data_IF_703156289102
#
_entry.id   IF_703156289102
#
_cell.length_a   1.000
_cell.length_b   1.000
_cell.length_c   1.000
_cell.angle_alpha   90.00
_cell.angle_beta   90.00
_cell.angle_gamma   90.00
#
_symmetry.space_group_name_H-M   'P 1'
#
loop_
_entity.id
_entity.type
_entity.pdbx_description
1 polymer ?
#
# COMPACT_ATOMS: atom_id res chain seq x y z
N UNK A 1 -4.35 14.15 -25.23
CA UNK A 1 -3.94 13.92 -23.86
C UNK A 1 -2.91 15.62 -23.86
N UNK A 2 -3.13 16.23 -23.38
CA UNK A 2 -2.48 17.23 -22.60
C UNK A 2 -1.21 17.02 -22.01
N UNK A 3 0.06 16.87 -22.89
CA UNK A 3 1.38 17.18 -21.95
C UNK A 3 1.34 17.85 -20.70
N UNK A 4 1.37 17.41 -19.67
CA UNK A 4 1.32 18.16 -17.95
C UNK A 4 2.56 18.97 -18.38
N UNK A 5 2.67 20.05 -18.35
CA UNK A 5 4.13 20.89 -17.74
C UNK A 5 4.93 19.86 -16.65
N UNK A 6 5.61 19.26 -17.21
CA UNK A 6 6.52 17.76 -16.98
C UNK A 6 8.08 19.04 -15.76
N UNK A 7 7.83 19.04 -15.08
CA UNK A 7 9.02 20.31 -14.70
C UNK A 7 9.72 19.13 -13.57
N UNK A 8 11.00 18.70 -13.88
CA UNK A 8 11.82 18.38 -13.39
C UNK A 8 12.56 19.16 -12.61
N UNK A 9 12.93 18.78 -11.19
CA UNK A 9 13.55 19.69 -10.36
C UNK A 9 14.86 18.63 -9.33
N UNK A 10 15.87 19.11 -8.86
CA UNK A 10 17.10 18.40 -8.45
C UNK A 10 16.86 19.11 -7.31
N UNK A 11 16.85 18.22 -6.12
CA UNK A 11 16.74 18.80 -4.65
C UNK A 11 17.53 17.63 -3.49
N UNK A 12 18.22 18.37 -2.47
CA UNK A 12 18.90 17.56 -1.58
C UNK A 12 18.21 16.78 -0.29
N UNK A 13 18.64 15.65 -0.14
CA UNK A 13 18.16 14.90 0.78
C UNK A 13 19.64 14.33 1.55
N UNK A 14 19.82 14.48 2.74
CA UNK A 14 20.96 13.83 3.63
C UNK A 14 21.95 13.97 2.49
N UNK A 15 22.36 14.96 2.10
CA UNK A 15 23.74 15.16 1.59
C UNK A 15 23.71 14.53 -0.04
N UNK A 16 22.92 13.95 -0.53
CA UNK A 16 22.61 13.12 -1.54
C UNK A 16 21.85 13.67 -2.20
N UNK A 17 21.73 14.05 -4.09
CA UNK A 17 21.31 14.74 -4.74
C UNK A 17 20.29 14.11 -5.36
N UNK A 18 19.13 14.28 -5.58
CA UNK A 18 18.08 13.78 -6.44
C UNK A 18 17.51 14.26 -7.28
N UNK A 19 16.74 13.51 -7.81
CA UNK A 19 15.82 14.35 -9.24
C UNK A 19 14.31 13.78 -9.21
N UNK A 20 13.62 14.70 -9.37
CA UNK A 20 11.94 14.64 -9.34
C UNK A 20 11.71 13.79 -10.38
N UNK A 21 11.14 12.50 -10.31
CA UNK A 21 11.06 11.97 -11.79
C UNK A 21 9.65 12.21 -12.49
N UNK A 22 8.17 12.23 -11.64
CA UNK A 22 6.68 12.20 -12.28
C UNK A 22 6.14 11.95 -10.62
N UNK A 23 4.97 12.38 -10.67
CA UNK A 23 3.74 12.12 -9.70
C UNK A 23 3.48 10.79 -9.43
N UNK A 24 3.53 10.15 -8.21
CA UNK A 24 3.06 9.18 -8.53
C UNK A 24 1.70 8.63 -8.10
N UNK A 25 1.27 9.54 -7.17
CA UNK A 25 -0.66 9.84 -6.26
C UNK A 25 -0.53 11.01 -5.82
N UNK A 26 -1.78 10.62 -5.49
CA UNK A 26 -2.71 12.44 -4.78
C UNK A 26 -3.55 11.52 -3.73
N UNK A 27 -2.81 11.87 -2.15
CA UNK A 27 -3.70 11.26 -1.08
C UNK A 27 -4.25 12.03 -0.32
N UNK A 28 -5.28 12.00 0.45
CA UNK A 28 -5.81 13.39 1.02
C UNK A 28 -4.70 14.22 1.51
N UNK A 29 -3.45 14.18 2.00
CA UNK A 29 -3.13 15.37 2.67
C UNK A 29 -1.73 15.55 2.36
N UNK A 30 -1.32 14.60 1.34
CA UNK A 30 -0.16 14.19 0.90
C UNK A 30 -0.13 14.48 -0.90
N UNK A 31 1.06 14.48 -1.70
CA UNK A 31 1.28 14.13 -2.76
C UNK A 31 2.40 12.86 -2.81
N UNK A 32 2.25 11.78 -3.45
CA UNK A 32 3.45 11.02 -3.65
C UNK A 32 4.36 11.25 -4.95
N UNK A 33 5.34 11.32 -4.98
CA UNK A 33 6.33 11.78 -5.70
C UNK A 33 7.15 10.39 -6.39
N UNK A 34 7.76 9.72 -7.44
CA UNK A 34 8.83 8.95 -7.34
C UNK A 34 9.94 10.35 -8.07
N UNK A 35 11.22 9.69 -7.11
CA UNK A 35 12.16 10.42 -7.63
C UNK A 35 13.00 9.46 -7.38
N UNK A 36 14.73 10.01 -8.08
CA UNK A 36 16.16 9.20 -8.51
C UNK A 36 16.67 10.06 -7.77
N UNK A 37 17.80 8.81 -6.77
CA UNK A 37 19.45 9.23 -6.53
C UNK A 37 19.78 9.25 -7.43
N UNK A 38 20.78 10.57 -7.83
CA UNK A 38 22.01 10.63 -9.12
C UNK A 38 22.98 9.84 -9.02
N UNK A 39 23.27 9.77 -7.39
CA UNK A 39 24.44 9.08 -7.36
C UNK A 39 24.52 7.70 -7.78
N UNK A 40 23.24 7.07 -7.90
CA UNK A 40 22.81 5.54 -7.41
C UNK A 40 22.27 4.82 -8.55
N UNK A 41 21.38 5.76 -9.22
CA UNK A 41 20.25 5.12 -10.00
C UNK A 41 18.89 4.88 -9.26
N UNK A 42 18.73 4.89 -7.69
CA UNK A 42 17.90 4.20 -6.87
C UNK A 42 17.00 4.91 -6.79
N UNK A 43 15.41 4.08 -6.89
CA UNK A 43 14.37 5.02 -7.02
C UNK A 43 13.66 4.65 -5.40
N UNK A 44 12.83 6.01 -5.39
CA UNK A 44 12.51 6.02 -4.33
C UNK A 44 11.09 6.38 -4.27
N UNK A 45 10.19 6.70 -3.00
CA UNK A 45 8.87 7.79 -2.72
C UNK A 45 9.13 8.77 -2.13
N UNK A 46 8.79 9.94 -2.54
CA UNK A 46 8.77 11.18 -1.68
C UNK A 46 7.45 11.72 -1.62
N UNK A 47 6.83 11.67 0.03
CA UNK A 47 5.48 12.35 0.36
C UNK A 47 6.12 13.51 1.05
N UNK A 48 5.14 14.61 -0.03
CA UNK A 48 5.29 16.02 0.31
C UNK A 48 3.91 16.70 0.79
N UNK A 49 3.70 17.01 2.20
CA UNK A 49 2.33 17.87 2.26
C UNK A 49 2.05 18.60 1.66
N UNK A 50 0.82 18.54 1.16
CA UNK A 50 -0.50 19.64 0.36
C UNK A 50 -0.01 20.60 0.83
N UNK A 51 -0.98 20.79 2.44
CA UNK A 51 -0.62 21.57 3.40
C UNK A 51 0.35 22.03 4.00
N UNK A 52 0.95 23.88 4.32
CA UNK A 52 1.62 24.42 4.86
C UNK A 52 1.34 24.39 6.48
N UNK A 53 2.64 23.65 6.97
CA UNK A 53 1.73 23.31 8.59
C UNK A 53 2.99 24.68 9.46
N UNK A 54 2.18 24.58 10.95
CA UNK A 54 3.32 24.87 11.65
C UNK A 54 4.80 23.58 12.14
N UNK A 55 5.31 24.87 12.27
CA UNK A 55 6.65 24.38 12.84
C UNK A 55 6.26 23.12 13.88
N UNK A 56 5.32 23.35 15.12
CA UNK A 56 4.71 21.91 15.75
C UNK A 56 4.11 20.94 15.07
N UNK A 57 3.46 21.13 14.21
CA UNK A 57 2.71 19.92 12.98
C UNK A 57 3.89 19.32 12.71
N UNK A 58 5.05 20.14 12.37
CA UNK A 58 6.43 18.96 11.70
C UNK A 58 6.75 18.25 12.82
N UNK A 59 7.29 18.92 13.65
CA UNK A 59 8.43 18.48 14.40
C UNK A 59 8.43 16.72 14.99
N UNK A 60 7.19 16.23 15.22
CA UNK A 60 7.33 14.47 15.03
C UNK A 60 5.76 14.44 14.47
N UNK A 61 5.60 13.54 13.08
CA UNK A 61 4.56 13.28 12.58
C UNK A 61 4.53 11.85 13.12
N UNK A 62 3.08 11.40 13.73
CA UNK A 62 2.62 10.18 14.36
C UNK A 62 2.79 8.70 13.35
N UNK A 63 2.90 9.15 12.18
CA UNK A 63 3.19 8.23 10.90
C UNK A 63 4.75 7.77 11.09
N UNK A 64 5.81 8.62 11.28
CA UNK A 64 7.11 8.39 11.55
C UNK A 64 7.83 7.51 12.42
N UNK A 65 6.78 8.49 13.89
CA UNK A 65 7.30 7.95 15.26
C UNK A 65 7.25 6.43 14.81
N UNK A 66 5.71 5.92 14.49
CA UNK A 66 4.67 4.65 14.57
C UNK A 66 6.18 3.61 13.99
N UNK A 67 6.17 4.29 12.87
CA UNK A 67 7.22 3.40 12.06
C UNK A 67 8.71 3.08 12.57
N UNK A 68 9.21 4.68 12.77
CA UNK A 68 10.31 4.41 13.41
C UNK A 68 10.70 3.46 15.06
N UNK A 69 10.10 3.94 15.95
CA UNK A 69 10.69 3.61 16.75
C UNK A 69 9.79 2.14 17.02
N UNK A 70 8.67 1.61 16.20
CA UNK A 70 8.28 0.51 16.27
C UNK A 70 8.61 -0.40 14.89
N UNK A 71 7.46 -0.30 13.99
CA UNK A 71 7.87 -1.40 13.09
C UNK A 71 9.02 -1.43 12.62
N UNK A 72 9.64 -0.87 12.07
CA UNK A 72 11.17 -0.93 11.76
C UNK A 72 12.36 -1.66 12.61
N UNK A 73 11.63 -2.12 13.72
CA UNK A 73 12.42 -2.94 14.62
C UNK A 73 12.16 -4.22 14.77
N UNK A 74 12.77 -5.18 14.88
CA UNK A 74 12.88 -6.61 14.67
C UNK A 74 11.52 -7.89 15.10
N UNK A 75 11.07 -8.11 14.83
CA UNK A 75 9.92 -8.60 15.40
C UNK A 75 9.93 -9.44 16.26
N UNK A 76 9.09 -9.29 17.93
CA UNK A 76 9.01 -10.53 18.85
C UNK A 76 8.76 -11.68 18.56
N UNK A 77 8.35 -12.73 17.40
CA UNK A 77 7.85 -13.64 16.93
C UNK A 77 8.54 -14.43 16.22
N UNK A 78 9.74 -15.38 16.65
CA UNK A 78 10.33 -15.68 15.98
C UNK A 78 9.85 -16.39 14.73
N UNK A 79 10.74 -16.50 13.80
CA UNK A 79 10.55 -16.24 12.50
C UNK A 79 9.18 -16.03 11.56
N UNK A 80 8.61 -14.79 11.80
CA UNK A 80 7.82 -13.65 11.51
C UNK A 80 8.81 -13.08 10.51
N UNK A 81 8.15 -12.65 9.46
CA UNK A 81 8.78 -11.85 8.60
C UNK A 81 7.57 -10.57 7.88
N UNK A 82 7.87 -9.69 8.25
CA UNK A 82 6.53 -8.45 8.61
C UNK A 82 7.20 -7.79 7.40
N UNK A 83 6.57 -7.28 6.47
CA UNK A 83 6.66 -6.21 4.98
C UNK A 83 5.75 -5.00 5.38
N UNK A 84 6.77 -4.20 5.70
CA UNK A 84 6.47 -2.86 6.16
C UNK A 84 7.37 -1.96 4.99
N UNK A 85 7.27 -0.73 4.28
CA UNK A 85 7.64 -0.32 3.41
C UNK A 85 9.18 0.44 4.41
N UNK A 86 10.35 0.46 3.89
CA UNK A 86 11.07 0.88 4.83
C UNK A 86 11.17 2.53 4.57
N UNK A 87 10.95 3.38 5.86
CA UNK A 87 11.32 4.98 5.70
C UNK A 87 12.70 5.22 5.76
N UNK A 88 12.92 6.06 4.93
CA UNK A 88 14.42 6.21 5.23
C UNK A 88 14.85 7.40 5.22
N UNK A 89 14.06 8.19 5.99
CA UNK A 89 13.82 9.68 6.72
C UNK A 89 12.54 10.48 6.28
N UNK A 90 12.61 11.84 7.15
CA UNK A 90 12.03 13.04 6.75
C UNK A 90 12.54 14.26 6.67
N UNK A 91 12.30 15.09 6.65
CA UNK A 91 12.76 16.87 6.65
C UNK A 91 11.26 17.21 6.43
N UNK A 92 11.66 18.59 7.27
CA UNK A 92 11.05 20.27 7.22
C UNK A 92 11.71 20.99 5.73
N UNK A 93 10.79 21.07 5.30
CA UNK A 93 11.05 21.96 3.72
C UNK A 93 10.38 23.70 4.46
N UNK A 94 11.42 24.48 4.45
CA UNK A 94 10.54 26.21 4.67
C UNK A 94 9.86 26.49 3.73
N UNK A 95 8.08 26.74 4.19
CA UNK A 95 7.59 27.37 3.10
C UNK A 95 7.53 29.06 3.23
N UNK A 96 6.45 29.83 2.68
CA UNK A 96 6.44 30.99 2.64
C UNK A 96 5.78 31.33 4.22
N UNK A 97 6.05 32.41 4.84
CA UNK A 97 4.88 32.99 6.21
C UNK A 97 5.87 32.06 7.45
N UNK A 98 6.68 31.43 7.55
CA UNK A 98 7.25 30.85 8.84
C UNK A 98 6.29 29.26 8.91
N UNK A 99 6.13 29.06 7.86
CA UNK A 99 5.42 27.28 7.74
C UNK A 99 6.12 26.48 6.79
N UNK A 100 5.80 25.33 6.81
CA UNK A 100 6.63 24.29 6.41
C UNK A 100 5.86 22.82 6.05
N UNK A 101 6.89 22.96 4.50
CA UNK A 101 6.13 21.16 4.10
C UNK A 101 7.23 20.14 4.82
N UNK A 102 6.00 18.98 4.91
CA UNK A 102 6.85 18.08 5.72
C UNK A 102 6.94 17.03 4.32
N UNK A 103 7.99 16.65 4.29
CA UNK A 103 8.83 15.51 3.13
C UNK A 103 9.09 14.12 4.07
N UNK A 104 9.05 13.14 3.62
CA UNK A 104 9.24 12.03 4.25
C UNK A 104 9.74 10.79 2.59
N UNK A 105 10.69 10.23 2.94
CA UNK A 105 11.75 9.36 1.76
C UNK A 105 11.20 7.90 2.13
N UNK A 106 10.74 7.10 0.92
CA UNK A 106 9.64 5.69 1.71
C UNK A 106 10.52 5.15 0.02
N UNK A 107 10.43 3.44 0.68
CA UNK A 107 10.80 2.50 -0.91
C UNK A 107 9.56 2.55 -1.60
N UNK A 108 10.13 2.41 -2.76
CA UNK A 108 9.18 2.59 -3.65
C UNK A 108 8.65 0.88 -4.20
N UNK A 109 7.51 0.72 -4.20
CA UNK A 109 6.67 -0.40 -4.42
C UNK A 109 6.43 -0.75 -5.91
N UNK A 110 7.16 -1.20 -6.40
CA UNK A 110 6.77 -1.20 -8.28
C UNK A 110 5.46 -1.92 -8.63
N UNK A 111 4.93 -2.59 -7.52
CA UNK A 111 3.77 -2.83 -8.18
C UNK A 111 2.04 -2.96 -8.49
N UNK A 112 2.61 -1.36 -7.55
CA UNK A 112 1.07 -0.71 -6.97
C UNK A 112 0.03 -1.25 -5.95
N UNK A 113 -0.64 -0.40 -5.96
CA UNK A 113 -1.74 -0.94 -4.73
C UNK A 113 -2.66 -2.12 -5.04
N UNK A 114 -2.88 -3.28 -4.08
CA UNK A 114 -3.81 -4.24 -4.04
C UNK A 114 -5.04 -3.69 -4.68
N UNK A 115 -5.67 -2.40 -4.60
CA UNK A 115 -6.53 -1.99 -5.09
C UNK A 115 -6.48 -1.74 -6.71
N UNK A 116 -5.38 -1.61 -7.17
CA UNK A 116 -5.11 -1.56 -8.69
C UNK A 116 -5.52 -3.09 -8.90
N UNK A 117 -5.21 -3.73 -8.77
CA UNK A 117 -5.57 -5.42 -8.79
C UNK A 117 -6.63 -5.69 -9.03
N UNK A 118 -7.40 -5.35 -7.76
CA UNK A 118 -8.72 -5.65 -7.49
C UNK A 118 -9.72 -4.95 -8.39
N UNK A 119 -9.50 -3.61 -8.61
CA UNK A 119 -10.12 -2.85 -9.48
C UNK A 119 -9.53 -2.87 -10.96
N UNK A 120 -8.56 -2.69 -11.45
CA UNK A 120 -8.09 -2.49 -12.92
C UNK A 120 -8.87 -3.68 -13.53
N UNK A 121 -8.71 -5.14 -12.67
CA UNK A 121 -9.11 -6.41 -13.24
C UNK A 121 -10.60 -7.13 -13.40
N UNK A 122 -11.12 -6.18 -11.74
CA UNK A 122 -12.23 -6.28 -11.35
C UNK A 122 -13.41 -5.06 -11.43
N UNK A 123 -13.17 -4.14 -11.34
CA UNK A 123 -13.64 -3.08 -11.33
C UNK A 123 -14.66 -2.76 -12.67
N UNK A 124 -16.15 -2.99 -12.94
CA UNK A 124 -17.11 -2.23 -12.95
C UNK A 124 -17.64 -2.54 -11.66
N UNK A 125 -18.44 -2.03 -10.84
CA UNK A 125 -19.70 -2.05 -10.29
C UNK A 125 -20.16 -3.10 -11.03
N UNK A 126 -20.77 -3.07 -12.47
CA UNK A 126 -21.08 -4.32 -13.38
C UNK A 126 -20.51 -6.09 -13.33
N UNK A 127 -19.26 -6.23 -13.12
CA UNK A 127 -18.88 -6.94 -13.27
C UNK A 127 -18.82 -7.98 -11.47
N UNK A 128 -19.30 -8.30 -11.50
CA UNK A 128 -19.41 -9.40 -10.30
C UNK A 128 -19.80 -10.90 -11.24
N UNK A 129 -19.77 -10.87 -12.79
CA UNK A 129 -19.47 -11.62 -13.70
C UNK A 129 -18.24 -12.58 -13.80
N UNK A 130 -18.24 -13.81 -13.12
CA UNK A 130 -17.25 -14.81 -13.52
C UNK A 130 -16.69 -14.67 -14.93
N UNK A 131 -15.45 -14.00 -15.35
CA UNK A 131 -14.75 -14.43 -16.90
C UNK A 131 -14.14 -15.42 -16.79
N UNK A 132 -14.34 -16.53 -16.97
CA UNK A 132 -13.13 -18.23 -17.45
C UNK A 132 -12.05 -18.00 -17.96
N UNK A 133 -11.73 -16.84 -19.07
CA UNK A 133 -10.30 -16.24 -19.45
C UNK A 133 -9.39 -15.57 -18.40
N UNK A 134 -9.78 -14.96 -17.20
CA UNK A 134 -9.06 -13.97 -16.55
C UNK A 134 -9.10 -15.51 -15.08
N UNK A 135 -7.83 -15.01 -14.11
CA UNK A 135 -6.88 -15.69 -13.49
C UNK A 135 -5.93 -15.08 -12.71
N UNK A 136 -6.59 -14.71 -11.09
CA UNK A 136 -6.01 -14.63 -10.47
C UNK A 136 -5.38 -15.75 -9.74
N UNK A 137 -4.08 -16.23 -9.73
CA UNK A 137 -3.32 -17.01 -9.52
C UNK A 137 -3.43 -17.45 -7.50
N UNK A 138 -3.74 -18.46 -7.32
CA UNK A 138 -4.23 -19.07 -6.40
C UNK A 138 -2.88 -18.80 -5.08
N UNK A 139 -1.61 -19.05 -5.70
CA UNK A 139 -0.32 -18.38 -4.84
C UNK A 139 -0.66 -17.02 -4.16
N UNK A 140 -0.89 -16.02 -5.44
CA UNK A 140 -1.04 -14.95 -5.42
C UNK A 140 -2.13 -14.50 -4.18
N UNK A 141 -3.14 -15.18 -4.11
CA UNK A 141 -4.19 -15.26 -2.98
C UNK A 141 -3.20 -15.57 -1.64
N UNK A 142 -3.02 -16.55 -1.78
CA UNK A 142 -2.52 -17.15 -0.26
C UNK A 142 -0.95 -15.93 0.26
N UNK A 143 -0.26 -15.45 -0.73
CA UNK A 143 0.69 -15.48 -0.64
C UNK A 143 0.44 -13.47 0.29
N UNK A 144 -0.94 -13.21 -0.19
CA UNK A 144 -0.89 -11.77 0.17
C UNK A 144 -1.86 -12.01 1.55
N UNK A 145 -2.51 -13.47 1.92
CA UNK A 145 -2.73 -12.87 3.24
C UNK A 145 -2.08 -13.56 4.27
N UNK A 146 -0.94 -14.33 4.19
CA UNK A 146 0.60 -14.78 4.57
C UNK A 146 1.23 -13.21 5.03
N UNK A 147 1.34 -12.64 4.01
CA UNK A 147 2.37 -11.72 4.31
C UNK A 147 1.30 -10.50 4.46
N UNK A 148 0.40 -9.80 4.27
CA UNK A 148 -0.29 -9.00 5.74
C UNK A 148 -0.56 -9.36 6.96
N UNK A 149 -0.87 -11.12 6.80
CA UNK A 149 -1.25 -11.08 8.53
C UNK A 149 0.31 -10.94 8.92
N UNK A 150 1.45 -11.51 8.29
CA UNK A 150 2.87 -11.29 9.64
C UNK A 150 2.79 -9.59 9.77
N UNK A 151 2.64 -8.98 8.94
CA UNK A 151 2.51 -7.28 8.97
C UNK A 151 1.65 -6.83 9.86
N UNK A 152 0.33 -7.46 10.07
CA UNK A 152 -0.72 -7.13 11.51
C UNK A 152 0.05 -7.57 12.80
N UNK A 153 -0.07 -9.31 12.63
CA UNK A 153 0.84 -9.73 13.34
C UNK A 153 2.07 -8.47 14.32
N UNK A 154 2.73 -8.33 13.29
CA UNK A 154 3.95 -7.30 13.83
C UNK A 154 3.80 -6.62 14.73
N UNK A 155 2.79 -5.14 14.20
CA UNK A 155 1.84 -4.45 14.62
C UNK A 155 1.34 -4.69 16.04
N UNK A 156 1.00 -5.78 16.32
CA UNK A 156 -0.17 -6.22 17.50
C UNK A 156 1.15 -6.57 18.58
N UNK A 157 2.18 -7.05 18.18
CA UNK A 157 3.34 -7.72 19.13
C UNK A 157 4.24 -6.96 19.28
N UNK A 158 4.87 -6.18 18.18
CA UNK A 158 5.89 -4.83 18.67
C UNK A 158 5.87 -4.24 19.76
N UNK A 159 4.83 -4.04 20.12
CA UNK A 159 4.57 -3.50 21.76
C UNK A 159 4.32 -4.45 22.34
N UNK A 160 4.88 -4.77 23.74
CA UNK A 160 4.21 -6.01 24.25
C UNK A 160 2.74 -5.66 25.27
N UNK A 161 3.56 -3.96 25.74
CA UNK A 161 2.37 -3.78 26.81
C UNK A 161 1.22 -3.15 25.76
N UNK A 162 1.12 -2.12 24.49
CA UNK A 162 0.39 -1.65 24.12
C UNK A 162 0.17 -2.06 22.51
N UNK A 163 -0.73 -3.11 21.88
CA UNK A 163 -0.78 -3.60 20.85
C UNK A 163 -0.79 -2.06 19.80
N UNK A 164 -0.15 -2.02 18.11
CA UNK A 164 -0.44 -1.21 17.28
C UNK A 164 -1.60 -1.75 16.10
N UNK A 165 -3.05 -1.22 16.44
CA UNK A 165 -3.50 -1.28 14.72
C UNK A 165 -3.29 0.10 13.89
N UNK A 166 -3.72 -0.94 12.60
CA UNK A 166 -3.39 0.41 11.23
C UNK A 166 -4.67 1.40 11.18
N UNK A 167 -6.23 1.11 11.59
CA UNK A 167 -6.80 2.03 11.77
C UNK A 167 -7.38 2.76 10.65
N UNK A 168 -6.88 2.40 9.56
CA UNK A 168 -6.90 2.72 8.41
C UNK A 168 -6.62 1.47 6.94
N UNK A 169 -6.91 0.45 7.36
CA UNK A 169 -6.63 -0.68 6.69
C UNK A 169 -8.00 -0.88 5.57
N UNK A 170 -7.29 -0.65 4.18
CA UNK A 170 -7.72 -0.90 2.71
C UNK A 170 -6.84 -1.32 1.98
N UNK A 171 -7.61 -1.71 0.57
CA UNK A 171 -6.74 -2.38 -0.26
C UNK A 171 -5.84 -1.55 -1.10
N UNK A 172 -5.91 -0.29 -1.09
CA UNK A 172 -5.24 1.31 -1.26
C UNK A 172 -4.12 1.13 -0.49
N UNK A 173 -3.69 0.69 1.15
CA UNK A 173 -2.66 0.75 1.57
C UNK A 173 -2.09 -0.96 2.12
N UNK A 174 -2.27 -1.69 1.08
CA UNK A 174 -1.22 -2.82 0.74
C UNK A 174 -0.98 -3.18 -0.44
N UNK A 175 0.63 -2.63 -0.17
CA UNK A 175 1.09 -2.59 -1.76
C UNK A 175 1.87 -3.49 -2.28
N UNK A 176 2.15 -3.46 -3.48
CA UNK A 176 2.66 -4.97 -4.36
C UNK A 176 4.35 -4.26 -5.15
N UNK A 177 5.39 -5.73 -4.24
CA UNK A 177 6.68 -5.20 -5.05
C UNK A 177 6.95 -6.34 -5.63
N UNK A 178 7.61 -6.03 -6.92
CA UNK A 178 8.36 -7.37 -7.16
C UNK A 178 9.98 -7.10 -7.11
N UNK A 179 10.54 -8.02 -6.39
CA UNK A 179 12.05 -8.11 -5.83
C UNK A 179 12.53 -8.51 -6.84
N UNK A 180 13.78 -7.68 -6.84
CA UNK A 180 14.65 -8.26 -8.33
C UNK A 180 15.40 -9.53 -7.74
N UNK A 181 15.36 -9.93 -8.56
CA UNK A 181 16.46 -11.50 -8.65
C UNK A 181 17.73 -11.32 -8.77
N UNK A 182 18.47 -12.46 -8.25
CA UNK A 182 20.07 -12.61 -8.48
C UNK A 182 20.78 -12.12 -9.94
N UNK A 183 20.22 -12.33 -10.96
CA UNK A 183 20.30 -12.10 -12.19
C UNK A 183 19.57 -10.95 -12.84
N UNK A 184 18.95 -9.79 -11.90
CA UNK A 184 18.92 -8.93 -11.69
C UNK A 184 17.40 -8.88 -12.72
N UNK A 185 16.24 -9.46 -13.13
CA UNK A 185 15.09 -9.93 -13.25
C UNK A 185 14.17 -9.62 -12.19
N UNK A 186 13.22 -8.51 -12.86
CA UNK A 186 11.88 -8.86 -11.94
C UNK A 186 11.39 -10.52 -11.47
N UNK A 187 11.21 -10.78 -10.10
CA UNK A 187 10.25 -11.56 -9.63
C UNK A 187 9.43 -12.00 -10.58
N UNK A 188 8.73 -13.38 -10.93
CA UNK A 188 7.57 -12.98 -11.09
C UNK A 188 6.38 -13.48 -10.06
N UNK A 189 6.45 -13.43 -8.70
CA UNK A 189 5.62 -12.86 -7.57
C UNK A 189 5.91 -12.00 -6.89
N UNK A 190 4.73 -10.82 -6.72
CA UNK A 190 4.90 -9.96 -5.85
C UNK A 190 4.96 -9.87 -4.60
N UNK A 191 5.54 -9.28 -3.71
CA UNK A 191 5.26 -9.33 -2.08
C UNK A 191 4.30 -8.44 -1.86
N UNK A 192 3.83 -8.78 -1.13
CA UNK A 192 2.47 -7.69 -0.24
C UNK A 192 3.08 -6.82 0.95
N UNK A 193 3.14 -5.53 0.85
CA UNK A 193 3.68 -4.60 1.74
C UNK A 193 2.55 -4.04 2.79
N UNK A 194 2.40 -3.70 3.87
CA UNK A 194 1.56 -2.67 4.52
C UNK A 194 2.09 -2.09 4.78
N UNK A 195 1.02 -0.52 4.45
CA UNK A 195 1.83 0.67 4.47
C UNK A 195 0.68 1.75 4.71
N UNK A 196 0.99 2.95 4.63
CA UNK A 196 0.25 4.24 5.00
C UNK A 196 -0.03 4.11 6.48
N UNK A 197 0.80 5.01 7.25
CA UNK A 197 0.40 4.69 9.10
C UNK A 197 -0.15 5.58 9.53
N UNK A 198 -0.24 6.67 8.69
CA UNK A 198 -0.82 7.94 9.03
C UNK A 198 -1.96 7.68 10.56
N UNK A 199 -2.93 6.88 10.59
CA UNK A 199 -4.08 6.56 11.42
C UNK A 199 -3.38 5.70 12.45
N UNK A 200 -2.39 4.50 12.34
CA UNK A 200 -2.02 3.58 12.97
C UNK A 200 -1.80 4.00 14.57
N UNK A 201 -1.78 3.39 15.35
CA UNK A 201 -1.89 3.62 16.81
C UNK A 201 -2.34 3.00 18.18
N UNK A 202 -2.31 3.39 18.78
CA UNK A 202 -3.27 1.80 19.94
C UNK A 202 -4.56 2.30 19.76
N UNK A 203 -5.28 1.45 20.60
CA UNK A 203 -6.59 1.73 20.75
C UNK A 203 -7.43 2.76 21.77
N UNK A 204 -7.02 3.85 21.58
CA UNK A 204 -7.51 5.24 22.09
C UNK A 204 -8.98 5.28 22.09
N UNK A 205 -10.34 5.14 22.78
CA UNK A 205 -12.02 4.80 22.04
C UNK A 205 -12.54 4.05 21.92
N UNK A 206 -13.98 4.05 22.14
CA UNK A 206 -15.21 3.02 21.91
C UNK A 206 -15.33 3.01 20.29
N UNK A 207 -14.86 1.74 19.29
CA UNK A 207 -15.80 1.65 18.37
C UNK A 207 -16.60 -0.01 18.44
N UNK A 208 -17.33 0.51 17.78
CA UNK A 208 -18.56 -0.73 17.56
C UNK A 208 -17.88 -1.74 17.16
N UNK A 209 -17.38 -1.95 16.44
CA UNK A 209 -15.88 -3.22 16.56
C UNK A 209 -14.44 -2.85 17.03
N UNK A 210 -13.94 -3.85 17.44
CA UNK A 210 -12.68 -4.28 17.88
C UNK A 210 -11.92 -3.50 16.61
N UNK A 211 -10.60 -2.96 17.00
CA UNK A 211 -9.72 -2.32 15.52
C UNK A 211 -9.21 -3.61 14.64
N UNK A 212 -8.35 -4.40 15.42
CA UNK A 212 -7.91 -5.62 15.12
C UNK A 212 -9.11 -6.38 14.17
N UNK A 213 -10.10 -6.85 14.67
CA UNK A 213 -11.03 -7.73 13.67
C UNK A 213 -11.07 -6.90 12.63
N UNK A 214 -11.20 -5.74 12.78
CA UNK A 214 -11.96 -4.98 11.79
C UNK A 214 -10.67 -4.95 10.09
N UNK A 215 -9.24 -4.73 11.00
CA UNK A 215 -8.38 -4.90 9.82
C UNK A 215 -8.18 -6.25 9.43
N UNK A 216 -8.24 -7.52 9.92
CA UNK A 216 -8.69 -8.57 9.36
C UNK A 216 -9.64 -8.86 8.65
N UNK A 217 -10.73 -8.30 9.01
CA UNK A 217 -11.86 -8.69 8.14
C UNK A 217 -11.89 -7.58 6.78
N UNK A 218 -10.94 -6.75 7.25
CA UNK A 218 -10.71 -5.93 5.51
C UNK A 218 -9.46 -6.98 4.76
N UNK A 219 -8.72 -7.34 5.25
CA UNK A 219 -7.42 -8.68 4.60
C UNK A 219 -8.26 -10.03 4.08
N UNK A 220 -9.15 -10.17 5.02
CA UNK A 220 -10.22 -11.80 4.05
C UNK A 220 -11.23 -11.15 3.83
N UNK A 221 -11.63 -9.97 3.27
CA UNK A 221 -12.25 -8.84 2.66
C UNK A 221 -11.95 -8.71 0.85
N UNK A 222 -10.42 -8.32 0.77
CA UNK A 222 -9.78 -8.74 -0.16
C UNK A 222 -9.55 -9.76 -0.67
N UNK A 223 -9.50 -11.18 0.15
CA UNK A 223 -9.16 -12.27 -0.43
C UNK A 223 -10.40 -12.92 -0.88
N UNK A 224 -11.12 -12.81 -0.38
CA UNK A 224 -13.15 -13.18 -0.73
C UNK A 224 -13.42 -12.20 -1.80
N UNK A 225 -13.04 -10.92 -2.42
CA UNK A 225 -13.00 -10.59 -3.73
C UNK A 225 -11.79 -11.06 -4.68
N UNK A 226 -10.64 -11.45 -4.57
CA UNK A 226 -9.60 -11.98 -5.23
C UNK A 226 -10.18 -13.89 -5.93
N UNK A 227 -10.86 -13.89 -4.44
CA UNK A 227 -11.64 -15.71 -4.48
C UNK A 227 -12.62 -15.49 -5.81
N UNK A 228 -13.64 -15.09 -4.97
CA UNK A 228 -15.20 -14.42 -6.03
C UNK A 228 -14.77 -14.47 -7.39
N UNK A 229 -13.46 -13.65 -7.77
CA UNK A 229 -12.68 -13.08 -9.32
C UNK A 229 -12.63 -14.48 -10.56
N UNK A 230 -12.34 -15.47 -9.36
CA UNK A 230 -11.87 -16.81 -9.86
C UNK A 230 -12.74 -18.24 -10.26
N UNK A 231 -14.27 -17.49 -9.60
CA UNK A 231 -15.20 -18.68 -9.12
C UNK A 231 -16.64 -18.27 -9.64
N UNK A 232 -17.12 -19.15 -10.61
CA UNK A 232 -18.80 -18.87 -10.62
C UNK A 232 -19.80 -18.61 -9.45
N UNK A 233 -20.67 -17.89 -9.89
CA UNK A 233 -21.34 -17.59 -8.34
C UNK A 233 -22.08 -18.42 -7.46
N UNK A 234 -22.31 -19.71 -8.32
CA UNK A 234 -22.72 -20.93 -7.30
C UNK A 234 -21.75 -21.45 -5.96
N UNK A 235 -19.71 -20.88 -6.58
CA UNK A 235 -18.83 -21.58 -5.60
C UNK A 235 -18.29 -20.18 -4.85
N UNK A 236 -19.27 -18.89 -5.29
CA UNK A 236 -18.20 -18.37 -4.30
C UNK A 236 -18.27 -18.25 -3.25
N UNK A 237 -17.12 -17.53 -2.21
CA UNK A 237 -17.82 -17.56 -0.50
C UNK A 237 -18.38 -16.52 -0.17
N UNK A 238 -19.58 -16.87 0.92
CA UNK A 238 -20.44 -15.57 1.06
C UNK A 238 -19.44 -14.62 1.51
N UNK A 239 -20.21 -13.26 1.49
CA UNK A 239 -19.75 -11.49 1.62
C UNK A 239 -19.44 -11.45 3.05
N UNK A 240 -19.96 -11.62 3.99
CA UNK A 240 -20.49 -11.66 5.43
C UNK A 240 -19.37 -12.46 6.36
N UNK A 241 -18.87 -13.01 5.51
CA UNK A 241 -17.59 -14.27 6.47
C UNK A 241 -18.37 -15.28 6.85
N UNK A 242 -19.61 -15.70 6.66
CA UNK A 242 -20.49 -16.37 7.03
C UNK A 242 -19.74 -18.07 6.66
N UNK A 243 -19.59 -18.57 7.44
CA UNK A 243 -18.94 -19.86 6.69
C UNK A 243 -20.12 -20.90 6.42
N UNK A 244 -20.26 -21.42 5.10
CA UNK A 244 -21.61 -22.29 5.00
C UNK A 244 -21.49 -23.49 5.66
N UNK A 245 -22.68 -24.19 5.95
CA UNK A 245 -22.78 -24.85 7.17
C UNK A 245 -21.62 -26.37 7.01
N UNK A 246 -20.88 -26.77 8.12
CA UNK A 246 -19.59 -27.45 7.74
C UNK A 246 -19.93 -28.65 7.36
N UNK A 247 -21.56 -29.15 7.23
CA UNK A 247 -21.63 -30.26 6.77
C UNK A 247 -22.51 -30.87 5.56
N UNK A 248 -22.47 -28.98 4.53
CA UNK A 248 -22.65 -29.56 3.43
C UNK A 248 -21.43 -30.12 2.54
N UNK A 249 -21.56 -31.32 1.94
CA UNK A 249 -20.90 -32.41 1.17
C UNK A 249 -19.92 -31.28 -0.25
N UNK A 250 -19.14 -31.46 -0.56
CA UNK A 250 -18.17 -30.29 -1.58
C UNK A 250 -17.86 -28.89 -0.82
N UNK A 251 -18.48 -28.87 0.28
CA UNK A 251 -17.87 -27.66 0.83
C UNK A 251 -16.79 -27.08 0.44
N UNK A 252 -16.55 -25.96 -0.35
CA UNK A 252 -14.97 -25.38 -0.61
C UNK A 252 -14.65 -26.37 -1.84
N UNK A 253 -14.84 -27.23 -2.36
CA UNK A 253 -14.70 -28.24 -3.48
C UNK A 253 -15.09 -27.46 -4.95
N UNK A 254 -14.52 -27.34 -5.74
CA UNK A 254 -14.34 -26.65 -6.90
C UNK A 254 -14.12 -27.69 -7.75
N UNK A 255 -14.77 -28.18 -8.57
CA UNK A 255 -14.59 -29.47 -9.47
C UNK A 255 -13.36 -28.78 -10.21
N UNK A 256 -12.53 -30.15 -10.72
CA UNK A 256 -10.99 -29.39 -11.51
C UNK A 256 -10.69 -28.69 -11.15
N UNK A 257 -10.56 -27.70 -9.90
CA UNK A 257 -9.68 -26.45 -9.90
C UNK A 257 -8.81 -27.33 -8.09
N UNK A 258 -8.53 -27.99 -8.10
CA UNK A 258 -7.33 -28.26 -6.89
C UNK A 258 -6.67 -27.16 -6.29
N UNK A 259 -5.84 -25.81 -7.24
CA UNK A 259 -5.59 -24.83 -6.48
C UNK A 259 -6.49 -23.91 -5.34
N UNK A 260 -7.78 -23.90 -6.47
CA UNK A 260 -9.20 -22.37 -5.73
C UNK A 260 -9.37 -23.29 -4.61
N UNK A 261 -9.81 -24.65 -4.42
CA UNK A 261 -9.96 -25.49 -3.49
C UNK A 261 -9.54 -25.42 -2.11
N UNK A 262 -8.01 -25.73 -2.48
CA UNK A 262 -7.27 -25.69 -1.40
C UNK A 262 -6.99 -24.17 -1.06
N UNK A 263 -7.12 -22.99 -1.76
CA UNK A 263 -7.32 -21.57 -1.38
C UNK A 263 -8.89 -21.31 -0.52
N UNK A 264 -10.19 -22.07 -1.09
CA UNK A 264 -11.09 -21.42 -0.60
C UNK A 264 -11.91 -22.50 1.16
N UNK A 265 -11.04 -23.40 1.15
CA UNK A 265 -11.00 -24.45 2.33
C UNK A 265 -10.33 -23.76 3.59
N UNK A 266 -8.83 -23.09 2.93
CA UNK A 266 -8.49 -21.96 3.89
C UNK A 266 -9.00 -20.99 4.68
N UNK A 267 -9.83 -20.17 3.35
CA UNK A 267 -10.27 -19.17 3.76
C UNK A 267 -11.37 -19.19 4.69
N UNK A 268 -12.22 -20.35 4.41
CA UNK A 268 -13.05 -20.65 5.72
C UNK A 268 -12.41 -21.41 6.97
N UNK A 269 -11.56 -21.97 6.90
CA UNK A 269 -11.00 -22.26 8.51
C UNK A 269 -10.65 -21.26 9.13
N UNK A 270 -10.19 -19.89 8.45
CA UNK A 270 -10.05 -18.52 8.81
C UNK A 270 -10.90 -17.68 8.95
N UNK A 271 -11.97 -17.88 8.48
CA UNK A 271 -13.86 -17.50 8.54
C UNK A 271 -14.17 -18.30 10.07
N UNK A 272 -13.79 -19.48 10.42
CA UNK A 272 -14.05 -20.39 11.45
C UNK A 272 -13.23 -19.78 12.35
N UNK A 273 -12.52 -19.71 12.82
CA UNK A 273 -10.97 -19.12 13.56
C UNK A 273 -11.51 -17.62 14.10
N UNK A 274 -11.89 -17.04 13.21
CA UNK A 274 -12.27 -15.50 13.51
C UNK A 274 -13.78 -15.17 14.16
N UNK A 275 -14.29 -16.39 14.05
CA UNK A 275 -15.86 -16.06 14.34
C UNK A 275 -15.57 -16.71 15.63
N UNK A 276 -14.67 -17.95 16.16
CA UNK A 276 -14.94 -18.57 17.24
C UNK A 276 -14.07 -17.67 18.32
N UNK A 277 -13.23 -17.12 17.74
CA UNK A 277 -12.05 -16.08 18.58
C UNK A 277 -13.63 -14.68 19.28
N UNK A 278 -14.07 -14.61 17.76
CA UNK A 278 -15.03 -13.33 18.29
C UNK A 278 -16.12 -13.72 19.47
N UNK A 279 -16.25 -14.70 19.13
CA UNK A 279 -17.46 -15.50 20.19
C UNK A 279 -17.01 -16.14 21.79
N UNK A 280 -15.75 -16.49 22.14
CA UNK A 280 -14.88 -16.42 22.83
C UNK A 280 -14.95 -15.19 23.79
N UNK A 281 -14.33 -14.53 23.30
CA UNK A 281 -14.18 -12.72 23.09
C UNK A 281 -15.62 -12.11 23.40
N UNK A 282 -16.84 -12.46 22.88
CA UNK A 282 -17.90 -11.75 23.21
C UNK A 282 -18.10 -10.50 23.99
N UNK A 283 -18.32 -11.00 25.37
CA UNK A 283 -17.80 -9.91 26.89
C UNK A 283 -17.10 -8.53 26.72
N UNK A 284 -15.79 -9.08 25.89
CA UNK A 284 -14.83 -8.16 25.93
C UNK A 284 -14.52 -7.46 24.91
N UNK A 285 -14.90 -8.25 23.89
CA UNK A 285 -14.33 -7.65 22.47
C UNK A 285 -14.92 -6.31 22.06
N UNK A 286 -15.69 -5.40 22.81
CA UNK A 286 -15.77 -3.80 22.45
C UNK A 286 -14.87 -3.07 23.25
N UNK A 287 -14.26 -4.07 24.22
CA UNK A 287 -13.05 -2.91 25.10
C UNK A 287 -12.10 -2.68 24.64
N UNK A 288 -11.06 -1.63 24.71
CA UNK A 288 -9.84 -1.67 24.57
C UNK A 288 -8.82 -2.60 25.11
N UNK A 289 -9.23 -3.49 26.56
CA UNK A 289 -8.71 -4.18 27.00
C UNK A 289 -8.53 -5.57 26.18
N UNK A 290 -9.55 -5.83 24.79
CA UNK A 290 -9.48 -7.32 24.48
C UNK A 290 -8.31 -7.16 23.85
N UNK A 291 -7.04 -8.36 23.64
CA UNK A 291 -5.97 -8.56 23.15
C UNK A 291 -6.48 -8.92 20.96
N UNK A 292 -5.47 -8.31 20.22
CA UNK A 292 -5.78 -9.04 18.95
C UNK A 292 -6.14 -10.11 19.57
N UNK A 293 -6.25 -10.93 18.14
CA UNK A 293 -6.26 -12.15 17.89
C UNK A 293 -4.76 -12.99 17.66
N UNK A 294 -4.36 -13.94 17.84
CA UNK A 294 -3.20 -14.33 17.79
C UNK A 294 -2.90 -14.87 15.76
N UNK A 295 -2.48 -14.27 14.72
CA UNK A 295 -2.52 -14.17 14.01
C UNK A 295 -1.42 -15.81 13.34
N UNK A 296 -0.69 -16.46 14.61
CA UNK A 296 0.63 -17.39 14.35
C UNK A 296 -0.05 -18.36 13.48
N UNK A 297 -1.39 -19.11 13.86
CA UNK A 297 -2.24 -20.57 13.11
C UNK A 297 -2.13 -20.14 12.03
N UNK A 298 -3.08 -19.05 11.63
CA UNK A 298 -3.44 -18.75 10.02
C UNK A 298 -2.40 -18.06 9.11
N UNK A 299 -1.01 -17.45 9.58
CA UNK A 299 0.23 -17.22 9.14
C UNK A 299 0.85 -18.57 8.84
N UNK A 300 1.11 -19.68 9.18
CA UNK A 300 1.54 -20.93 9.22
C UNK A 300 0.85 -21.60 8.35
N UNK A 301 -0.31 -22.05 8.15
CA UNK A 301 -1.19 -22.44 7.55
C UNK A 301 -1.38 -21.93 5.93
N UNK A 302 -1.44 -20.30 6.04
CA UNK A 302 -1.19 -19.52 4.63
C UNK A 302 0.45 -20.41 3.89
N UNK A 303 1.24 -19.74 4.99
CA UNK A 303 2.84 -20.33 4.30
C UNK A 303 2.58 -21.86 3.55
N UNK A 304 2.46 -22.55 4.56
CA UNK A 304 2.27 -24.02 4.18
C UNK A 304 1.66 -24.26 2.73
N UNK A 305 0.55 -23.51 2.47
CA UNK A 305 -0.36 -23.64 1.49
C UNK A 305 0.25 -22.79 0.22
N UNK A 306 0.83 -21.73 0.73
CA UNK A 306 1.90 -20.81 -0.62
C UNK A 306 2.74 -21.87 -0.74
N UNK A 307 3.72 -22.62 -0.34
CA UNK A 307 4.91 -23.35 -0.32
C UNK A 307 4.48 -25.00 -1.36
N UNK A 308 3.03 -25.52 -1.07
CA UNK A 308 2.17 -26.52 -2.15
C UNK A 308 1.48 -25.75 -3.19
N UNK A 309 1.35 -24.55 -3.02
CA UNK A 309 1.17 -23.67 -4.80
C UNK A 309 2.48 -23.33 -5.69
N UNK A 310 3.89 -23.33 -5.06
CA UNK A 310 5.03 -23.36 -5.48
C UNK A 310 5.47 -24.44 -6.42
N UNK A 311 5.44 -23.84 -7.91
CA UNK A 311 6.71 -24.86 -8.77
C UNK A 311 7.57 -25.56 -7.59
N UNK A 312 7.33 -27.28 -8.12
CA UNK A 312 8.41 -27.49 -7.51
C UNK A 312 9.55 -27.48 -8.22
N UNK A 313 10.56 -26.80 -8.01
CA UNK A 313 12.36 -26.20 -8.48
C UNK A 313 13.25 -27.34 -8.46
N UNK A 314 13.13 -28.41 -7.76
CA UNK A 314 13.85 -29.57 -7.64
C UNK A 314 13.33 -30.35 -8.66
N UNK A 315 12.90 -30.56 -9.83
CA UNK A 315 12.56 -31.26 -10.96
C UNK A 315 12.55 -32.93 -10.45
N UNK A 316 12.40 -33.12 -9.12
CA UNK A 316 12.56 -33.98 -8.27
C UNK A 316 10.86 -35.20 -8.79
N UNK A 317 10.60 -36.01 -9.34
CA UNK A 317 9.21 -36.65 -9.64
C UNK A 317 8.87 -37.45 -8.77
N UNK A 318 8.44 -36.26 -8.35
CA UNK A 318 7.55 -36.87 -6.80
C UNK A 318 6.33 -36.23 -7.83
N UNK A 319 5.51 -37.46 -8.44
CA UNK A 319 4.62 -37.08 -9.42
C UNK A 319 3.90 -35.62 -9.69
N UNK A 320 2.90 -35.49 -10.32
CA UNK A 320 1.91 -34.22 -10.73
C UNK A 320 0.83 -34.13 -10.06
N UNK A 321 0.69 -35.66 -9.18
CA UNK A 321 -0.51 -35.70 -8.17
C UNK A 321 -1.43 -34.71 -7.90
N UNK A 322 -1.05 -33.45 -7.28
CA UNK A 322 -1.76 -33.28 -6.41
C UNK A 322 -2.75 -31.73 -7.19
N UNK A 323 -2.10 -31.66 -8.90
CA UNK A 323 -2.96 -30.52 -9.55
C UNK A 323 -2.90 -29.26 -9.18
N UNK A 324 -2.00 -28.77 -7.80
CA UNK A 324 -1.74 -27.76 -7.29
C UNK A 324 -0.81 -26.78 -8.15
N UNK A 325 0.07 -27.00 -9.18
CA UNK A 325 0.69 -26.39 -9.73
C UNK A 325 -0.08 -25.89 -11.25
N UNK A 326 -0.02 -24.03 -10.97
CA UNK A 326 -1.03 -23.09 -11.84
C UNK A 326 0.18 -22.90 -12.69
N UNK A 327 1.41 -23.14 -13.39
CA UNK A 327 2.50 -22.29 -14.13
C UNK A 327 2.57 -22.42 -15.00
N UNK A 328 1.83 -23.77 -15.82
CA UNK A 328 1.56 -23.84 -16.76
C UNK A 328 -0.35 -23.60 -17.24
N UNK A 329 -0.65 -23.20 -16.29
CA UNK A 329 -1.95 -22.25 -16.65
C UNK A 329 -2.10 -21.06 -17.82
N UNK A 330 -2.37 -20.73 -18.93
CA UNK A 330 -1.90 -19.56 -20.03
C UNK A 330 -2.88 -18.27 -19.37
N UNK A 331 -3.48 -18.86 -18.44
CA UNK A 331 -4.40 -17.09 -17.91
C UNK A 331 -3.27 -16.81 -16.66
N UNK A 332 -2.65 -17.95 -16.33
CA UNK A 332 -1.99 -17.48 -14.82
C UNK A 332 -0.17 -16.66 -15.34
N UNK A 333 0.09 -17.56 -16.48
CA UNK A 333 1.21 -17.02 -17.04
C UNK A 333 0.81 -15.59 -17.60
N UNK A 334 0.05 -15.13 -18.67
CA UNK A 334 -0.70 -13.72 -19.07
C UNK A 334 -1.00 -12.78 -17.59
N UNK A 335 -1.43 -13.16 -16.60
CA UNK A 335 -1.65 -12.26 -15.47
C UNK A 335 0.02 -11.73 -15.17
N UNK A 336 0.65 -12.29 -14.77
CA UNK A 336 2.43 -12.40 -13.87
C UNK A 336 2.87 -11.49 -15.38
N UNK A 337 3.05 -11.89 -16.49
CA UNK A 337 3.66 -11.25 -17.31
C UNK A 337 3.36 -9.42 -17.35
N UNK A 338 1.37 -9.37 -17.63
CA UNK A 338 1.34 -8.13 -17.53
C UNK A 338 1.33 -7.64 -15.81
N UNK A 339 1.55 -8.23 -14.77
CA UNK A 339 1.64 -7.46 -13.87
C UNK A 339 3.64 -7.04 -14.21
N UNK A 340 4.26 -7.97 -13.93
CA UNK A 340 5.87 -7.88 -14.82
C UNK A 340 6.27 -6.18 -15.61
N UNK A 341 4.70 -6.34 -17.05
CA UNK A 341 5.17 -5.40 -17.93
C UNK A 341 4.71 -3.67 -17.10
N UNK A 342 3.44 -4.10 -16.04
CA UNK A 342 3.37 -2.92 -15.76
C UNK A 342 4.45 -2.32 -14.52
N UNK A 343 5.05 -2.97 -13.85
CA UNK A 343 5.94 -2.89 -12.71
C UNK A 343 7.40 -2.05 -13.45
N UNK A 344 7.78 -2.67 -14.30
CA UNK A 344 8.53 -2.33 -15.32
C UNK A 344 8.15 -1.40 -15.85
N UNK A 345 7.08 -1.25 -16.47
CA UNK A 345 6.88 0.51 -16.64
C UNK A 345 6.91 1.83 -15.75
N UNK A 346 6.25 1.32 -14.43
CA UNK A 346 6.82 1.83 -13.59
C UNK A 346 8.48 2.34 -12.95
N UNK A 347 9.30 1.21 -13.18
CA UNK A 347 10.75 1.42 -12.98
C UNK A 347 10.94 1.74 -14.10
N UNK A 348 11.05 1.75 -15.14
CA UNK A 348 11.43 2.18 -16.76
C UNK A 348 11.13 3.45 -16.87
N UNK A 349 10.09 4.17 -16.35
CA UNK A 349 9.77 5.35 -16.44
C UNK A 349 10.90 6.32 -16.31
N UNK A 350 12.29 6.58 -17.49
CA UNK A 350 13.62 6.76 -16.84
C UNK A 350 12.79 8.96 -16.76
N UNK A 351 13.22 9.24 -15.64
CA UNK A 351 13.26 10.53 -15.50
C UNK A 351 14.14 11.34 -16.00
N UNK A 352 14.14 11.33 -17.25
CA UNK A 352 15.01 12.11 -18.14
C UNK A 352 16.23 11.32 -18.33
N UNK A 353 16.76 11.12 -19.80
CA UNK A 353 18.28 10.86 -19.78
C UNK A 353 19.14 12.32 -19.51
N UNK A 354 19.70 11.58 -18.02
CA UNK A 354 20.85 12.93 -17.43
C UNK A 354 21.92 12.91 -18.85
N UNK A 355 22.46 13.35 -19.65
CA UNK A 355 23.84 13.38 -20.30
C UNK A 355 24.80 14.43 -20.36
N UNK A 356 25.39 14.42 -19.93
CA UNK A 356 26.20 15.31 -19.73
C UNK A 356 27.61 15.37 -18.45
N UNK A 357 29.05 15.74 -18.78
CA UNK A 357 29.84 15.55 -17.43
C UNK A 357 29.13 16.67 -16.17
N UNK A 358 29.14 16.14 -15.26
CA UNK A 358 29.44 17.40 -13.80
C UNK A 358 29.10 19.06 -13.75
N UNK A 359 29.85 19.69 -14.73
CA UNK A 359 29.90 20.69 -15.07
C UNK A 359 28.62 20.92 -16.29
N UNK A 360 28.33 20.29 -16.76
CA UNK A 360 27.04 20.05 -17.97
C UNK A 360 25.49 19.32 -17.77
N UNK A 361 25.80 18.93 -16.72
CA UNK A 361 24.66 18.13 -15.79
C UNK A 361 22.90 19.09 -15.65
N UNK A 362 23.14 20.22 -16.21
CA UNK A 362 22.09 20.82 -16.15
C UNK A 362 20.69 21.07 -17.17
N UNK A 363 20.92 19.96 -17.94
CA UNK A 363 20.13 20.03 -19.51
C UNK A 363 19.15 18.72 -19.19
N UNK A 364 18.23 18.65 -18.18
CA UNK A 364 17.89 16.69 -18.63
C UNK A 364 17.36 16.99 -20.25
N UNK A 365 16.70 15.65 -20.45
CA UNK A 365 16.24 15.81 -21.57
C UNK A 365 15.33 14.34 -21.58
N UNK A 366 14.31 14.63 -22.52
CA UNK A 366 13.40 13.38 -22.92
C UNK A 366 14.13 13.20 -24.19
N UNK A 367 14.26 11.47 -24.34
CA UNK A 367 14.66 11.54 -25.64
C UNK A 367 15.70 12.21 -26.32
N UNK A 368 15.82 12.79 -27.38
CA UNK A 368 16.57 14.23 -27.81
C UNK A 368 16.10 15.13 -27.71
N UNK A 369 15.15 15.59 -26.56
CA UNK A 369 14.55 16.85 -26.41
C UNK A 369 14.66 17.27 -25.61
N UNK A 370 15.73 18.14 -25.15
CA UNK A 370 15.72 19.25 -23.99
C UNK A 370 14.40 19.99 -23.28
N UNK A 371 14.68 19.19 -21.84
CA UNK A 371 12.99 20.15 -20.95
C UNK A 371 13.32 21.16 -20.54
N UNK A 372 12.52 22.00 -20.77
CA UNK A 372 12.76 23.29 -19.45
C UNK A 372 12.55 22.88 -17.81
N UNK A 373 13.43 23.08 -17.51
CA UNK A 373 13.22 22.96 -16.05
C UNK A 373 12.79 24.17 -15.37
N UNK A 374 11.09 24.34 -14.38
CA UNK A 374 10.71 25.32 -14.23
C UNK A 374 10.10 24.64 -12.98
N UNK A 375 11.24 25.27 -11.71
CA UNK A 375 10.79 25.77 -10.25
C UNK A 375 10.39 24.77 -9.50
N UNK A 376 10.82 24.86 -8.15
CA UNK A 376 12.45 25.89 -7.59
C UNK A 376 13.26 24.85 -6.77
N UNK A 377 14.37 24.76 -7.09
CA UNK A 377 15.19 25.34 -6.91
C UNK A 377 15.90 25.84 -8.06
N UNK A 378 16.88 27.39 -7.80
CA UNK A 378 17.42 27.75 -8.13
C UNK A 378 19.07 27.66 -8.34
N UNK A 379 20.19 27.30 -8.70
CA UNK A 379 21.73 27.87 -8.57
C UNK A 379 21.95 29.42 -8.52
N UNK A 380 22.63 29.65 -7.54
CA UNK A 380 22.82 31.22 -7.84
C UNK A 380 24.54 31.34 -7.50
N UNK A 381 24.82 31.87 -8.52
CA UNK A 381 26.10 32.22 -8.87
C UNK A 381 26.59 33.43 -7.84
N UNK A 382 27.52 33.08 -6.82
CA UNK A 382 28.58 34.09 -5.89
C UNK A 382 29.40 35.40 -6.54
N UNK A 383 29.72 36.32 -6.16
CA UNK A 383 30.96 36.68 -6.88
C UNK A 383 32.21 35.84 -7.26
N UNK A 384 32.84 35.60 -8.26
CA UNK A 384 33.63 34.82 -8.74
C UNK A 384 33.75 33.12 -8.99
N UNK A 385 32.33 32.80 -9.38
CA UNK A 385 32.20 31.61 -10.60
C UNK A 385 31.61 30.75 -9.53
N UNK A 386 31.31 30.81 -8.62
CA UNK A 386 30.87 29.66 -7.73
C UNK A 386 29.24 30.06 -7.80
N UNK A 387 28.46 28.60 -7.74
CA UNK A 387 26.67 28.30 -7.62
C UNK A 387 26.40 28.06 -6.52
N UNK A 388 25.38 28.06 -5.62
CA UNK A 388 24.64 28.31 -4.64
C UNK A 388 23.22 28.24 -4.35
N UNK A 389 22.34 27.31 -4.23
CA UNK A 389 21.13 27.01 -4.10
C UNK A 389 20.14 27.61 -3.42
N UNK A 390 19.34 28.54 -3.77
CA UNK A 390 18.49 28.86 -2.88
C UNK A 390 16.85 29.23 -3.09
N UNK A 391 16.27 29.12 -2.48
CA UNK A 391 14.33 28.73 -2.14
C UNK A 391 13.39 30.00 -1.31
N UNK A 392 13.20 30.15 -2.45
CA UNK A 392 11.92 31.37 -1.98
C UNK A 392 10.40 31.55 -3.41
N UNK A 393 9.53 30.67 -2.89
CA UNK A 393 8.28 30.93 -3.22
C UNK A 393 7.37 29.48 -3.84
N UNK A 394 6.10 28.89 -3.51
CA UNK A 394 5.03 29.63 -4.30
C UNK A 394 4.78 28.16 -5.36
N UNK A 395 3.64 26.69 -4.55
CA UNK A 395 3.10 26.50 -5.44
C UNK A 395 2.22 26.92 -5.82
N UNK A 396 1.84 27.02 -7.27
CA UNK A 396 0.61 27.46 -8.27
C UNK A 396 -0.15 26.07 -8.09
N UNK A 397 -1.68 26.40 -7.83
CA UNK A 397 -2.60 25.62 -7.75
C UNK A 397 -2.40 24.67 -9.46
N UNK A 398 -2.82 23.61 -9.28
CA UNK A 398 -3.28 22.98 -10.88
C UNK A 398 -3.97 23.45 -11.38
N UNK A 399 -4.58 23.70 -12.54
CA UNK A 399 -5.66 24.45 -13.26
C UNK A 399 -6.79 23.53 -12.97
N UNK A 400 -7.64 24.39 -12.56
CA UNK A 400 -8.85 23.28 -13.12
C UNK A 400 -9.09 22.79 -14.63
N UNK A 401 -8.72 21.70 -14.33
CA UNK A 401 -9.90 20.59 -15.82
C UNK A 401 -11.10 21.10 -15.65
N UNK A 402 -11.85 22.01 -16.42
CA UNK A 402 -13.42 22.24 -16.75
C UNK A 402 -13.55 20.73 -16.87
N UNK A 403 -14.34 20.06 -16.52
CA UNK A 403 -15.56 18.97 -16.69
C UNK A 403 -15.32 17.79 -16.32
N UNK A 404 -16.31 17.61 -15.04
CA UNK A 404 -17.14 16.91 -14.83
C UNK A 404 -17.39 16.73 -13.43
N UNK A 405 -18.90 17.69 -13.29
CA UNK A 405 -19.65 17.77 -12.49
C UNK A 405 -19.82 16.68 -11.59
N UNK A 406 -20.07 17.34 -10.20
CA UNK A 406 -21.69 16.54 -9.25
C UNK A 406 -21.04 15.55 -7.92
N UNK A 407 -21.02 16.44 -6.83
CA UNK A 407 -20.88 15.51 -5.79
C UNK A 407 -20.29 15.96 -4.88
N UNK A 408 -20.92 17.60 -4.34
CA UNK A 408 -20.07 18.00 -3.11
C UNK A 408 -21.70 19.11 -2.15
N UNK A 409 -21.60 18.56 -1.28
CA UNK A 409 -22.70 18.95 -0.05
C UNK A 409 -22.90 17.73 0.88
N UNK A 410 -23.11 17.87 1.95
CA UNK A 410 -22.72 18.49 3.04
C UNK A 410 -22.19 18.07 4.34
N UNK A 411 -21.68 18.54 5.45
CA UNK A 411 -21.47 19.25 6.37
C UNK A 411 -20.50 19.38 7.33
N UNK A 412 -19.79 20.76 7.53
CA UNK A 412 -19.36 21.17 8.40
C UNK A 412 -19.90 22.70 8.52
N UNK A 413 -19.97 23.36 10.06
CA UNK A 413 -20.30 24.69 10.22
C UNK A 413 -21.92 24.65 10.90
N UNK A 414 -21.57 24.73 12.28
CA UNK A 414 -22.46 25.23 13.32
C UNK A 414 -21.07 26.31 13.87
N UNK A 415 -21.39 27.68 14.07
CA UNK A 415 -20.72 28.22 14.83
C UNK A 415 -21.53 28.55 16.02
N UNK A 416 -20.64 28.96 17.20
CA UNK A 416 -20.96 29.59 18.40
C UNK A 416 -21.84 31.03 18.25
N UNK A 417 -22.77 31.40 19.23
CA UNK A 417 -22.92 32.67 19.43
C UNK A 417 -23.51 32.87 20.58
N UNK A 418 -22.78 33.64 21.25
CA UNK A 418 -23.14 33.40 22.85
C UNK A 418 -24.24 34.81 23.16
N UNK A 419 -24.91 34.48 24.31
CA UNK A 419 -25.67 35.41 24.78
C UNK A 419 -26.79 35.00 26.18
N UNK A 420 -26.94 35.20 27.35
CA UNK A 420 -27.47 35.27 28.04
C UNK A 420 -28.75 35.56 28.33
N UNK A 421 -30.01 35.00 28.83
CA UNK A 421 -30.89 35.85 30.23
C UNK A 421 -32.15 35.18 30.49
N UNK A 422 -31.99 34.77 31.40
CA UNK A 422 -33.17 34.16 32.75
C UNK A 422 -33.72 35.37 32.31
N UNK A 423 -35.67 35.27 32.31
CA UNK A 423 -36.89 35.61 33.18
C UNK A 423 -37.96 35.29 32.14
N UNK A 424 -38.99 34.13 32.73
CA UNK A 424 -39.97 34.07 32.77
C UNK A 424 -40.38 35.57 33.71
N UNK A 425 -41.84 35.77 33.47
CA UNK A 425 -42.77 34.70 33.68
C UNK A 425 -44.40 35.29 32.60
N UNK A 426 -44.90 34.25 32.35
CA UNK A 426 -46.56 33.87 32.38
C UNK A 426 -47.23 32.51 31.88
#
# INVERSE_FOLDING_TARGET
MSQSNTRAYLFKFRGSDYVFCKTAGHGAECQAQIVQKVSTGELLIRKVSKHRLDYMKCSDPHEFRIVQDYLSKPPLVPGLVPLIPKLYGHEKLPAKGEKFHLVSYWQLLNGGALKDLILTKFNSLKHSRYDPNVRIPARLIVRMIHQVFSSLQHMYTVNPDTPIFHRDLHANNVWMHLPTTSNGELSAIPDFYLGDFGYAGWPYGFTTNHWATRDIEQVMFFAHLMISANLPEAYRPPKDMKVPNPNIPNRGNIPNDAPMTAVLRMYYSFCEEINSWKLENSRFFRKASCPPPDLMGMIRKAEALEKQLSPSLTGTLTMNMSGMDESKDPRVVQFYNEMKGRALMKVSAQPLTMTGTVQTCLTPMVGTNPVKVHGPFYLAEKRFGKWEAIDNQTYHRPGKTRGSGRGLRALSDSPDEDGESDSEPE
#
